data_IF_673538411674
#
_entry.id   IF_673538411674
#
_cell.length_a   1.000
_cell.length_b   1.000
_cell.length_c   1.000
_cell.angle_alpha   90.00
_cell.angle_beta   90.00
_cell.angle_gamma   90.00
#
_symmetry.space_group_name_H-M   'P 1'
#
loop_
_entity.id
_entity.type
_entity.pdbx_description
1 polymer ?
#
# COMPACT_ATOMS: atom_id res chain seq x y z
N UNK A 1 -15.87 15.86 6.51
CA UNK A 1 -15.46 14.80 6.72
C UNK A 1 -14.48 14.91 7.65
N UNK A 2 -13.30 15.50 7.68
CA UNK A 2 -12.01 15.86 8.26
C UNK A 2 -12.69 16.23 9.58
N UNK A 3 -13.35 16.67 10.18
CA UNK A 3 -14.06 17.77 11.17
C UNK A 3 -14.03 16.57 12.45
N UNK A 4 -14.12 15.20 11.91
CA UNK A 4 -14.44 14.08 13.27
C UNK A 4 -13.06 13.27 13.50
N UNK A 5 -12.07 13.66 12.48
CA UNK A 5 -10.72 13.02 12.69
C UNK A 5 -9.80 13.65 13.79
N UNK A 6 -9.51 13.52 14.87
CA UNK A 6 -8.45 13.70 15.61
C UNK A 6 -6.94 14.36 15.01
N UNK A 7 -6.70 15.11 14.79
CA UNK A 7 -5.34 15.49 14.03
C UNK A 7 -4.31 14.83 15.02
N UNK A 8 -4.26 14.80 16.37
CA UNK A 8 -3.49 14.17 17.13
C UNK A 8 -3.03 12.92 16.44
N UNK A 9 -3.86 11.96 16.07
CA UNK A 9 -3.76 10.41 15.79
C UNK A 9 -4.14 10.37 14.31
N UNK A 10 -4.45 10.77 13.71
CA UNK A 10 -5.12 10.92 12.27
C UNK A 10 -4.63 12.03 11.26
N UNK A 11 -4.05 11.22 9.99
CA UNK A 11 -3.21 12.02 8.63
C UNK A 11 -4.52 11.77 7.91
N UNK A 12 -5.01 12.82 6.99
CA UNK A 12 -5.60 13.19 5.84
C UNK A 12 -5.14 13.40 4.54
N UNK A 13 -4.59 12.49 3.60
CA UNK A 13 -3.91 12.59 2.55
C UNK A 13 -5.17 12.68 1.44
N UNK A 14 -4.62 13.68 0.29
CA UNK A 14 -5.28 13.29 -0.46
C UNK A 14 -4.39 13.13 -2.09
N UNK A 15 -4.84 12.05 -2.69
CA UNK A 15 -4.10 11.62 -3.66
C UNK A 15 -4.55 12.24 -4.91
N UNK A 16 -4.28 12.80 -5.55
CA UNK A 16 -4.13 13.33 -7.17
C UNK A 16 -4.57 11.95 -8.01
N UNK A 17 -4.98 11.92 -8.87
CA UNK A 17 -5.76 11.12 -9.93
C UNK A 17 -5.68 9.77 -9.84
N UNK A 18 -6.12 9.36 -8.31
CA UNK A 18 -6.19 8.09 -7.96
C UNK A 18 -8.12 7.54 -7.91
N UNK A 19 -8.17 6.30 -8.22
CA UNK A 19 -9.79 5.92 -7.71
C UNK A 19 -9.80 5.47 -6.81
N UNK A 20 -10.82 4.37 -6.33
CA UNK A 20 -11.28 3.90 -4.88
C UNK A 20 -9.85 3.15 -4.74
N UNK A 21 -9.04 2.56 -5.00
CA UNK A 21 -8.13 1.80 -4.27
C UNK A 21 -6.79 2.14 -4.64
N UNK A 22 -6.32 3.22 -3.40
CA UNK A 22 -5.27 3.62 -4.04
C UNK A 22 -3.52 2.40 -3.67
N UNK A 23 -3.63 1.20 -3.39
CA UNK A 23 -2.57 0.16 -3.06
C UNK A 23 -2.80 -0.62 -4.59
N UNK A 24 -3.71 -0.38 -5.46
CA UNK A 24 -3.92 -1.03 -6.77
C UNK A 24 -3.28 -0.19 -7.80
N UNK A 25 -3.54 1.54 -7.87
CA UNK A 25 -3.84 2.48 -8.86
C UNK A 25 -2.40 3.12 -8.56
N UNK A 26 -1.98 3.53 -7.84
CA UNK A 26 -0.86 4.10 -7.17
C UNK A 26 -0.10 3.78 -5.67
N UNK A 27 0.56 2.55 -5.94
CA UNK A 27 0.91 1.87 -4.20
C UNK A 27 1.87 2.75 -3.79
N UNK A 28 2.84 3.31 -4.96
CA UNK A 28 3.78 4.36 -4.68
C UNK A 28 3.78 5.60 -3.54
N UNK A 29 2.18 6.36 -4.46
CA UNK A 29 1.61 7.27 -3.66
C UNK A 29 1.46 7.39 -2.39
N UNK A 30 1.49 5.64 -1.81
CA UNK A 30 1.71 5.64 -0.24
C UNK A 30 2.72 5.56 0.33
N UNK A 31 3.69 5.66 0.35
CA UNK A 31 5.25 5.19 0.72
C UNK A 31 5.37 6.46 1.75
N UNK A 32 5.22 7.48 0.70
CA UNK A 32 5.82 8.69 1.33
C UNK A 32 5.19 9.32 2.78
N UNK A 33 3.54 8.79 2.68
CA UNK A 33 2.93 9.73 3.83
C UNK A 33 2.89 8.68 4.81
N UNK A 34 2.70 7.27 4.36
CA UNK A 34 3.27 6.12 5.42
C UNK A 34 4.37 6.23 6.52
N UNK A 35 5.18 6.73 5.79
CA UNK A 35 7.02 7.23 6.38
C UNK A 35 6.78 7.98 7.40
N UNK A 36 5.84 9.56 7.44
CA UNK A 36 6.35 10.54 8.01
C UNK A 36 5.16 10.16 9.27
N UNK A 37 3.75 9.41 8.55
CA UNK A 37 3.22 9.42 9.64
C UNK A 37 3.82 8.13 10.92
N UNK A 38 4.53 7.39 10.12
CA UNK A 38 5.28 7.25 11.97
C UNK A 38 6.44 6.91 11.93
N UNK A 39 6.72 8.25 11.34
CA UNK A 39 8.13 8.81 12.09
C UNK A 39 7.52 9.94 12.58
N UNK A 40 6.72 10.19 12.91
CA UNK A 40 5.64 11.28 13.89
C UNK A 40 5.18 10.32 15.01
N UNK A 41 4.95 9.19 15.22
CA UNK A 41 5.20 8.16 16.67
C UNK A 41 6.21 7.80 16.62
N UNK A 42 7.40 7.72 16.21
CA UNK A 42 8.58 6.77 16.23
C UNK A 42 8.95 5.83 16.18
N UNK A 43 7.97 5.20 15.41
CA UNK A 43 7.85 3.86 14.75
C UNK A 43 8.41 3.33 13.67
N UNK A 44 8.95 4.76 13.09
CA UNK A 44 9.86 4.76 11.87
C UNK A 44 11.39 3.82 11.87
N UNK A 45 11.39 2.70 11.36
CA UNK A 45 12.51 2.43 11.41
C UNK A 45 13.28 1.66 9.67
N UNK A 46 14.38 2.21 9.47
CA UNK A 46 14.80 2.50 8.34
C UNK A 46 14.89 1.13 7.94
N UNK A 47 14.94 0.85 6.51
CA UNK A 47 15.07 -0.51 6.03
C UNK A 47 16.55 -0.25 5.95
N UNK A 48 16.87 -1.11 6.80
CA UNK A 48 18.93 -1.75 7.15
C UNK A 48 18.70 -2.57 5.49
N UNK A 49 19.76 -1.91 4.53
CA UNK A 49 19.66 -2.92 4.20
C UNK A 49 20.52 -4.30 4.32
N UNK A 50 19.90 -4.83 5.38
CA UNK A 50 20.39 -6.21 5.92
C UNK A 50 21.01 -7.50 4.85
N UNK A 51 22.41 -6.68 4.12
CA UNK A 51 23.17 -8.19 3.71
C UNK A 51 23.25 -9.34 4.26
N UNK A 52 22.58 -9.28 5.50
CA UNK A 52 22.54 -10.55 6.02
C UNK A 52 22.03 -11.84 5.59
N UNK A 53 23.14 -12.86 5.08
CA UNK A 53 22.17 -13.46 4.39
C UNK A 53 20.51 -14.95 4.73
N UNK A 54 21.06 -14.53 5.84
CA UNK A 54 20.08 -14.67 7.21
C UNK A 54 18.47 -14.15 6.93
N UNK A 55 18.80 -12.88 6.54
CA UNK A 55 17.08 -11.70 6.29
C UNK A 55 16.33 -12.55 6.04
N UNK A 56 15.47 -12.35 6.24
CA UNK A 56 14.17 -13.57 6.34
C UNK A 56 13.40 -11.95 5.08
N UNK A 57 13.69 -10.72 4.59
CA UNK A 57 13.51 -10.06 4.10
C UNK A 57 13.41 -10.43 2.55
N UNK A 58 13.52 -11.59 2.03
CA UNK A 58 12.89 -11.95 0.76
C UNK A 58 11.83 -11.31 0.33
N UNK A 59 12.39 -10.51 -1.05
CA UNK A 59 11.14 -9.65 -1.23
C UNK A 59 10.05 -9.67 -1.34
N UNK A 60 9.65 -11.02 -1.45
CA UNK A 60 8.28 -11.68 -1.42
C UNK A 60 8.09 -12.74 0.13
N UNK A 61 7.90 -12.27 1.44
CA UNK A 61 7.82 -12.82 2.46
C UNK A 61 5.77 -13.72 2.45
N UNK A 62 5.55 -13.24 1.30
CA UNK A 62 4.06 -13.26 1.48
C UNK A 62 3.69 -14.21 -0.22
N UNK A 63 2.91 -14.86 -0.06
CA UNK A 63 2.90 -15.78 -1.17
C UNK A 63 2.06 -15.01 -2.53
N UNK A 64 2.83 -14.91 -3.47
CA UNK A 64 2.01 -14.66 -4.72
C UNK A 64 0.26 -14.59 -4.82
N UNK A 65 0.07 -15.98 -4.75
CA UNK A 65 -1.79 -16.27 -4.60
C UNK A 65 -1.96 -15.66 -3.33
N UNK A 66 -1.62 -15.25 -2.36
CA UNK A 66 -2.18 -14.44 -1.39
C UNK A 66 -2.43 -12.84 -2.03
N UNK A 67 -2.20 -12.58 -2.63
CA UNK A 67 -1.88 -11.09 -3.09
C UNK A 67 -2.61 -11.31 -4.23
N UNK A 68 -3.85 -12.28 -5.25
CA UNK A 68 -4.72 -12.43 -5.57
C UNK A 68 -6.16 -12.05 -5.25
N UNK A 69 -7.17 -11.21 -6.11
CA UNK A 69 -8.14 -11.01 -5.78
C UNK A 69 -8.68 -12.17 -5.24
N UNK A 70 -9.03 -13.46 -5.75
CA UNK A 70 -9.47 -14.47 -5.86
C UNK A 70 -9.07 -15.19 -4.00
N UNK A 71 -7.85 -14.90 -3.67
CA UNK A 71 -7.69 -15.24 -2.73
C UNK A 71 -7.72 -14.98 -1.55
N UNK A 72 -8.42 -13.70 -1.94
CA UNK A 72 -8.61 -12.39 -0.62
C UNK A 72 -10.22 -12.77 -0.59
N UNK A 73 -10.66 -13.57 -1.47
CA UNK A 73 -12.43 -13.90 -1.37
C UNK A 73 -13.23 -12.68 -2.00
N UNK A 74 -12.43 -12.37 -2.67
CA UNK A 74 -12.93 -10.53 -3.14
C UNK A 74 -13.48 -11.02 -4.69
N UNK A 75 -14.86 -10.94 -4.50
CA UNK A 75 -15.29 -11.70 -6.09
C UNK A 75 -15.31 -10.22 -6.97
N UNK A 76 -14.55 -9.56 -7.74
CA UNK A 76 -14.32 -8.49 -8.79
C UNK A 76 -14.88 -8.88 -9.80
N UNK A 77 -16.11 -7.90 -10.17
CA UNK A 77 -16.97 -7.56 -11.73
C UNK A 77 -15.58 -7.44 -12.63
N UNK A 78 -15.31 -8.01 -13.65
CA UNK A 78 -14.24 -7.23 -14.46
C UNK A 78 -15.06 -5.74 -14.72
N UNK A 79 -14.19 -4.53 -14.60
CA UNK A 79 -14.56 -3.04 -14.63
C UNK A 79 -14.10 -2.97 -16.64
N UNK A 80 -14.89 -2.35 -17.24
CA UNK A 80 -14.83 -2.61 -18.52
C UNK A 80 -13.69 -1.17 -18.71
N UNK A 81 -12.35 -1.33 -18.61
CA UNK A 81 -11.06 -0.69 -18.48
C UNK A 81 -10.80 -0.47 -20.04
N UNK A 82 -10.44 0.79 -20.45
CA UNK A 82 -9.50 1.14 -21.98
C UNK A 82 -8.06 0.41 -22.54
N UNK A 83 -8.05 -0.43 -21.08
CA UNK A 83 -6.81 -0.68 -21.45
C UNK A 83 -6.48 -2.51 -21.96
N UNK A 84 -6.10 -2.19 -23.04
CA UNK A 84 -5.92 -3.95 -23.86
C UNK A 84 -5.03 -4.78 -22.78
N UNK A 85 -5.42 -6.10 -21.94
CA UNK A 85 -4.35 -6.69 -21.35
C UNK A 85 -3.52 -7.68 -22.57
N UNK A 86 -2.71 -7.23 -22.44
CA UNK A 86 -1.64 -7.81 -23.37
C UNK A 86 -1.13 -9.03 -22.19
N UNK A 87 -1.30 -10.13 -22.77
CA UNK A 87 -0.80 -11.83 -22.27
C UNK A 87 0.09 -12.51 -22.57
#
# INVERSE_FOLDING_TARGET
MATKLDRRYCALVEVQACGSLITEEQPHAMLIPMEYFLMGYGLYRPAQHENSPRSTLSPFCISPELLSPESMGVKLKPIKTRISLNV
#
